data_IF_325835915816
#
_entry.id   IF_325835915816
#
_cell.length_a   1.000
_cell.length_b   1.000
_cell.length_c   1.000
_cell.angle_alpha   90.00
_cell.angle_beta   90.00
_cell.angle_gamma   90.00
#
_symmetry.space_group_name_H-M   'P 1'
#
loop_
_entity.id
_entity.type
_entity.pdbx_description
1 polymer ?
#
# COMPACT_ATOMS: atom_id res chain seq x y z
N UNK A 1 8.22 18.07 -13.42
CA UNK A 1 8.50 17.17 -14.38
C UNK A 1 9.76 17.39 -14.68
N UNK A 2 10.17 18.50 -15.63
CA UNK A 2 11.65 18.33 -16.13
C UNK A 2 12.97 18.64 -15.30
N UNK A 3 13.02 18.72 -14.25
CA UNK A 3 14.13 19.27 -13.40
C UNK A 3 14.60 17.68 -13.02
N UNK A 4 13.21 16.17 -12.86
CA UNK A 4 13.58 15.12 -12.30
C UNK A 4 13.97 14.15 -13.45
N UNK A 5 13.60 14.74 -14.83
CA UNK A 5 14.01 14.03 -15.96
C UNK A 5 15.49 14.34 -16.30
N UNK A 6 15.91 15.75 -16.24
CA UNK A 6 17.37 16.35 -16.52
C UNK A 6 18.11 15.63 -15.32
N UNK A 7 18.08 16.10 -14.29
CA UNK A 7 18.50 14.90 -13.04
C UNK A 7 19.37 13.82 -13.35
N UNK A 8 18.02 12.87 -13.83
CA UNK A 8 18.28 11.70 -14.28
C UNK A 8 19.28 11.42 -15.60
N UNK A 9 18.76 12.41 -16.64
CA UNK A 9 19.62 12.47 -17.70
C UNK A 9 21.23 12.70 -17.17
N UNK A 10 21.35 13.48 -16.60
CA UNK A 10 22.25 13.96 -15.34
C UNK A 10 23.40 12.32 -14.96
N UNK A 11 22.51 11.50 -14.66
CA UNK A 11 23.52 9.86 -13.61
C UNK A 11 22.65 10.25 -12.65
N UNK A 12 22.32 11.06 -12.49
CA UNK A 12 22.06 11.76 -11.12
C UNK A 12 21.00 11.00 -9.94
N UNK A 13 20.14 10.05 -10.45
CA UNK A 13 19.49 9.05 -10.09
C UNK A 13 20.40 7.68 -9.52
N UNK A 14 20.67 7.32 -10.48
CA UNK A 14 22.27 6.28 -10.23
C UNK A 14 23.05 6.58 -8.89
N UNK A 15 23.52 7.72 -9.01
CA UNK A 15 24.09 8.62 -7.83
C UNK A 15 23.28 8.46 -6.29
N UNK A 16 21.59 8.68 -6.42
CA UNK A 16 21.01 8.59 -5.42
C UNK A 16 21.16 7.27 -4.74
N UNK A 17 20.65 6.27 -5.71
CA UNK A 17 20.46 4.76 -5.90
C UNK A 17 22.45 4.11 -4.98
N UNK A 18 23.36 4.53 -5.47
CA UNK A 18 24.60 4.01 -4.32
C UNK A 18 24.50 5.13 -3.21
N UNK A 19 24.33 6.28 -2.94
CA UNK A 19 23.88 6.88 -1.43
C UNK A 19 23.11 5.89 -0.80
N UNK A 20 22.07 5.56 -1.41
CA UNK A 20 21.17 4.53 -0.54
C UNK A 20 21.45 3.33 0.00
N UNK A 21 22.44 2.77 -0.65
CA UNK A 21 23.42 1.44 -0.01
C UNK A 21 24.65 2.13 0.46
N UNK A 22 24.48 2.91 0.95
CA UNK A 22 25.81 3.76 2.26
C UNK A 22 25.71 2.75 3.59
N UNK A 23 26.14 1.80 3.93
CA UNK A 23 25.66 0.84 4.93
C UNK A 23 25.97 1.22 6.46
N UNK A 24 26.94 2.65 6.27
CA UNK A 24 26.97 3.04 7.77
C UNK A 24 26.47 3.84 8.50
N UNK A 25 25.99 3.13 9.70
CA UNK A 25 24.90 3.40 10.62
C UNK A 25 24.54 4.76 10.79
N UNK A 26 25.49 5.95 10.72
CA UNK A 26 25.53 7.50 10.35
C UNK A 26 25.49 7.79 10.05
N UNK A 27 24.44 7.48 8.57
CA UNK A 27 24.08 8.12 7.63
C UNK A 27 22.65 8.19 7.29
N UNK A 28 21.94 8.24 7.95
CA UNK A 28 20.53 7.81 8.62
C UNK A 28 19.50 9.11 7.64
N UNK A 29 20.16 9.89 8.28
CA UNK A 29 19.53 11.63 7.42
C UNK A 29 19.75 11.43 5.88
N UNK A 30 21.54 11.20 5.47
CA UNK A 30 21.55 10.58 4.05
C UNK A 30 20.65 9.94 3.70
N UNK A 31 20.22 8.67 4.02
CA UNK A 31 19.75 7.73 3.38
C UNK A 31 17.85 7.70 3.29
N UNK A 32 17.65 9.11 3.81
CA UNK A 32 15.87 9.33 4.04
C UNK A 32 15.97 10.89 3.57
N UNK A 33 17.20 11.80 3.35
CA UNK A 33 17.24 12.49 2.17
C UNK A 33 17.29 11.96 0.80
N UNK A 34 17.76 10.63 0.45
CA UNK A 34 18.25 10.50 -0.44
C UNK A 34 16.68 9.51 -0.98
N UNK A 35 16.21 8.91 -0.17
CA UNK A 35 14.99 7.82 -0.54
C UNK A 35 14.04 8.85 -1.08
N UNK A 36 13.85 9.99 -0.38
CA UNK A 36 12.70 10.98 -0.36
C UNK A 36 13.31 11.97 -1.28
N UNK A 37 14.10 11.98 -2.36
CA UNK A 37 14.87 12.64 -3.65
C UNK A 37 14.20 11.69 -4.78
N UNK A 38 15.00 10.48 -4.27
CA UNK A 38 14.13 9.81 -5.44
C UNK A 38 12.73 9.01 -5.69
N UNK A 39 12.05 9.54 -4.32
CA UNK A 39 10.45 8.90 -4.78
C UNK A 39 9.75 10.00 -5.05
N UNK A 40 10.71 11.32 -4.84
CA UNK A 40 10.23 12.25 -5.46
C UNK A 40 10.60 12.48 -7.46
N UNK A 41 11.81 12.26 -7.60
CA UNK A 41 11.80 11.82 -9.08
C UNK A 41 11.14 11.16 -9.46
N UNK A 42 10.56 9.53 -9.05
CA UNK A 42 9.62 9.03 -9.94
C UNK A 42 8.65 9.38 -9.63
N UNK A 43 7.57 10.10 -8.74
CA UNK A 43 6.56 10.68 -8.84
C UNK A 43 5.89 11.05 -9.67
N UNK A 44 4.98 10.39 -10.98
CA UNK A 44 4.40 10.90 -12.04
C UNK A 44 5.49 11.26 -13.08
N UNK A 45 6.52 10.37 -13.17
CA UNK A 45 7.40 10.88 -13.96
C UNK A 45 7.79 9.26 -14.52
N UNK A 46 7.31 8.74 -15.99
CA UNK A 46 7.27 7.32 -16.31
C UNK A 46 8.76 7.23 -16.85
N UNK A 47 9.17 8.41 -17.14
CA UNK A 47 10.64 8.19 -17.73
C UNK A 47 11.63 7.95 -16.83
N UNK A 48 11.17 8.27 -16.13
CA UNK A 48 12.43 8.04 -14.34
C UNK A 48 12.03 6.88 -14.00
N UNK A 49 10.76 6.52 -13.68
CA UNK A 49 10.72 5.37 -13.22
C UNK A 49 10.87 4.18 -14.39
N UNK A 50 11.05 4.37 -15.44
CA UNK A 50 11.55 3.29 -16.49
C UNK A 50 12.93 3.11 -16.19
N UNK A 51 13.52 4.22 -16.08
CA UNK A 51 15.23 4.44 -16.19
C UNK A 51 15.76 3.62 -14.42
N UNK A 52 15.01 3.99 -13.22
CA UNK A 52 15.29 3.23 -12.33
C UNK A 52 14.17 1.88 -12.12
N UNK A 53 13.52 1.24 -12.98
CA UNK A 53 13.27 -0.11 -13.49
C UNK A 53 14.48 -1.11 -14.08
N UNK A 54 14.77 -0.38 -15.09
CA UNK A 54 16.09 -1.00 -16.03
C UNK A 54 17.61 -1.16 -14.93
N UNK A 55 17.63 -0.24 -14.33
CA UNK A 55 18.83 -0.26 -13.03
C UNK A 55 18.41 -1.46 -11.73
N UNK A 56 17.32 -2.28 -11.86
CA UNK A 56 16.61 -2.86 -11.34
C UNK A 56 16.42 -2.82 -9.80
N UNK A 57 16.00 -1.31 -9.47
CA UNK A 57 15.42 -0.58 -8.30
C UNK A 57 14.56 -1.28 -7.48
N UNK A 58 13.76 -1.43 -8.38
CA UNK A 58 12.68 -2.51 -7.35
C UNK A 58 12.81 -3.71 -6.83
N UNK A 59 13.51 -4.73 -7.04
CA UNK A 59 14.54 -5.56 -6.40
C UNK A 59 14.95 -5.15 -4.88
N UNK A 60 15.94 -3.73 -5.37
CA UNK A 60 16.71 -3.28 -4.65
C UNK A 60 15.87 -2.99 -3.31
N UNK A 61 14.22 -1.96 -3.83
CA UNK A 61 14.10 -1.47 -2.67
C UNK A 61 13.52 -2.58 -2.06
N UNK A 62 12.68 -3.55 -2.49
CA UNK A 62 12.32 -5.08 -1.81
C UNK A 62 13.43 -5.66 -0.48
N UNK A 63 14.76 -5.54 -1.21
CA UNK A 63 15.48 -5.96 -0.01
C UNK A 63 16.07 -4.95 1.29
N UNK A 64 16.10 -3.82 1.07
CA UNK A 64 16.10 -2.82 1.73
C UNK A 64 14.57 -2.82 2.54
N UNK A 65 13.48 -2.75 2.52
CA UNK A 65 12.62 -2.81 3.30
C UNK A 65 12.70 -3.91 4.20
N UNK A 66 12.79 -5.36 3.59
CA UNK A 66 12.85 -6.42 4.20
C UNK A 66 14.29 -6.09 5.39
N UNK A 67 15.41 -5.40 5.41
CA UNK A 67 15.81 -5.67 6.34
C UNK A 67 16.41 -4.23 7.17
N UNK A 68 15.42 -3.21 6.55
CA UNK A 68 15.23 -2.11 7.31
C UNK A 68 14.77 -2.20 8.96
N UNK A 69 15.76 -1.83 9.81
CA UNK A 69 14.95 -1.93 11.48
C UNK A 69 14.43 -0.46 11.51
N UNK A 70 15.01 1.04 11.08
CA UNK A 70 14.53 2.11 11.26
C UNK A 70 13.49 2.74 10.70
N UNK A 71 12.11 2.40 10.98
CA UNK A 71 11.17 3.12 11.03
C UNK A 71 11.19 4.22 9.88
N UNK A 72 11.20 5.01 9.94
CA UNK A 72 11.42 6.37 9.62
C UNK A 72 12.09 6.52 8.27
N UNK A 73 12.73 5.08 7.96
CA UNK A 73 13.61 5.15 6.55
C UNK A 73 12.67 3.95 5.83
N UNK A 74 12.52 2.91 7.03
CA UNK A 74 11.39 2.02 6.18
C UNK A 74 10.55 2.70 5.74
N UNK A 75 9.81 3.89 6.60
CA UNK A 75 8.71 4.60 5.68
C UNK A 75 8.90 4.96 4.11
N UNK A 76 10.07 5.70 4.09
CA UNK A 76 10.73 6.03 2.95
C UNK A 76 10.63 5.48 1.86
N UNK A 77 11.71 4.24 2.68
CA UNK A 77 11.88 3.16 0.91
C UNK A 77 9.97 2.79 0.89
N UNK A 78 9.22 2.36 1.35
CA UNK A 78 7.85 2.35 0.99
C UNK A 78 7.11 3.71 0.53
N UNK A 79 7.70 4.76 0.73
CA UNK A 79 7.17 6.17 -0.30
C UNK A 79 7.76 5.68 -1.53
N UNK A 80 9.09 5.65 -1.40
CA UNK A 80 10.15 5.35 -2.42
C UNK A 80 9.33 4.48 -3.76
N UNK A 81 9.07 2.94 -3.08
CA UNK A 81 8.69 2.03 -3.61
C UNK A 81 7.51 2.49 -4.06
N UNK A 82 6.02 3.17 -3.56
CA UNK A 82 4.90 3.35 -4.19
C UNK A 82 4.95 4.33 -5.30
N UNK A 83 5.83 5.44 -5.09
CA UNK A 83 6.28 6.64 -6.14
C UNK A 83 6.82 5.76 -7.33
N UNK A 84 7.42 4.52 -7.24
CA UNK A 84 8.00 4.14 -8.44
C UNK A 84 6.78 3.07 -9.27
N UNK A 85 5.96 2.41 -8.23
CA UNK A 85 5.04 1.57 -8.71
C UNK A 85 3.76 2.33 -9.43
N UNK A 86 3.45 3.50 -8.90
CA UNK A 86 2.18 3.83 -9.26
C UNK A 86 1.77 4.63 -10.75
N UNK A 87 0.67 4.01 -11.45
CA UNK A 87 0.46 4.71 -12.61
C UNK A 87 1.53 4.32 -13.65
N UNK A 88 2.29 2.76 -13.23
CA UNK A 88 3.46 2.63 -14.10
C UNK A 88 3.34 0.44 -13.85
N UNK A 89 2.80 0.35 -15.04
CA UNK A 89 2.09 -1.18 -15.18
C UNK A 89 3.84 -1.74 -15.17
N UNK A 90 5.00 -1.33 -15.77
CA UNK A 90 6.30 -2.34 -15.50
C UNK A 90 6.19 -2.50 -14.56
N UNK A 91 6.49 -0.99 -13.66
CA UNK A 91 6.80 -1.04 -12.19
C UNK A 91 6.15 -2.91 -11.75
N UNK A 92 4.66 -2.53 -11.73
CA UNK A 92 4.16 -3.20 -10.87
C UNK A 92 4.28 -4.65 -11.36
N UNK A 93 3.97 -5.17 -12.62
CA UNK A 93 4.39 -6.62 -13.16
C UNK A 93 5.82 -7.07 -12.23
N UNK A 94 6.82 -5.96 -12.55
CA UNK A 94 8.24 -6.20 -11.75
C UNK A 94 8.17 -6.49 -10.26
N UNK A 95 7.41 -5.66 -9.55
CA UNK A 95 7.21 -5.93 -8.31
C UNK A 95 6.62 -7.37 -7.88
N UNK A 96 5.46 -7.88 -8.60
CA UNK A 96 4.85 -9.03 -8.12
C UNK A 96 6.09 -9.98 -8.47
N UNK A 97 6.67 -9.93 -9.73
CA UNK A 97 7.70 -11.29 -10.21
C UNK A 97 8.88 -11.32 -8.88
N UNK A 98 9.06 -10.48 -8.43
CA UNK A 98 10.34 -10.01 -7.24
C UNK A 98 9.90 -10.67 -5.89
N UNK A 99 8.64 -11.38 -6.08
CA UNK A 99 7.80 -11.05 -4.63
C UNK A 99 7.48 -9.92 -3.49
N UNK A 100 6.69 -9.15 -4.62
CA UNK A 100 6.46 -7.69 -4.18
C UNK A 100 5.74 -7.70 -2.66
N UNK A 101 4.58 -8.64 -2.58
CA UNK A 101 4.04 -9.38 -1.87
C UNK A 101 3.84 -9.55 -0.64
N UNK A 102 4.71 -11.21 -0.76
CA UNK A 102 5.79 -11.15 0.85
C UNK A 102 6.28 -10.09 1.39
N UNK A 103 7.07 -9.46 0.83
CA UNK A 103 8.16 -8.49 1.14
C UNK A 103 6.83 -7.88 1.87
N UNK A 104 5.77 -7.07 1.22
CA UNK A 104 4.26 -6.12 2.24
C UNK A 104 4.01 -6.87 3.22
N UNK A 105 3.89 -8.40 2.72
CA UNK A 105 3.04 -8.78 4.03
C UNK A 105 4.22 -8.98 5.55
N UNK A 106 5.69 -9.32 5.43
CA UNK A 106 6.53 -9.44 6.37
C UNK A 106 6.60 -8.49 7.34
N UNK A 107 5.70 -6.98 6.42
CA UNK A 107 5.77 -6.03 7.56
C UNK A 107 4.78 -5.98 8.74
N UNK A 108 3.77 -6.88 8.25
CA UNK A 108 2.55 -7.01 9.58
C UNK A 108 2.95 -8.37 10.20
N UNK A 109 3.75 -8.94 9.92
CA UNK A 109 5.00 -10.08 10.82
C UNK A 109 5.68 -9.43 11.91
N UNK A 110 6.57 -8.62 11.13
CA UNK A 110 7.46 -7.68 12.10
C UNK A 110 6.88 -7.40 13.17
N UNK A 111 7.77 -7.57 14.42
CA UNK A 111 7.47 -6.25 15.49
C UNK A 111 7.74 -5.30 15.42
N UNK A 112 8.32 -5.12 14.82
CA UNK A 112 9.26 -3.57 14.92
C UNK A 112 8.37 -2.25 13.99
N UNK A 113 7.54 -3.23 13.03
CA UNK A 113 7.00 -2.50 12.43
C UNK A 113 5.34 -1.54 12.98
N UNK A 114 6.03 0.01 13.10
CA UNK A 114 4.40 0.76 13.51
C UNK A 114 3.70 0.50 12.61
N UNK A 115 2.24 1.42 13.33
CA UNK A 115 0.81 1.54 12.37
C UNK A 115 1.03 2.42 11.16
N UNK A 116 1.60 3.01 10.80
CA UNK A 116 2.25 4.20 10.37
C UNK A 116 2.75 3.36 8.98
N UNK A 117 3.97 2.28 9.10
CA UNK A 117 4.29 1.53 8.28
C UNK A 117 3.09 1.08 7.89
N UNK A 118 2.78 -0.36 8.80
CA UNK A 118 1.62 -0.65 8.11
C UNK A 118 0.27 0.00 7.42
N UNK A 119 0.05 1.11 7.24
CA UNK A 119 -0.82 2.09 6.81
C UNK A 119 -0.16 2.08 5.48
N UNK A 120 1.03 2.70 5.41
CA UNK A 120 1.84 2.67 4.08
C UNK A 120 1.83 1.59 3.35
N UNK A 121 1.86 0.86 3.83
CA UNK A 121 1.99 -0.61 3.10
C UNK A 121 0.45 -0.99 2.56
N UNK A 122 -0.50 -0.93 3.49
CA UNK A 122 -1.81 -0.91 2.80
C UNK A 122 -2.37 0.31 1.52
N UNK A 123 -1.92 1.01 1.93
CA UNK A 123 -2.38 2.42 1.09
C UNK A 123 -1.78 1.93 -0.17
N UNK A 124 -0.51 1.55 -0.39
CA UNK A 124 0.80 1.18 -1.55
C UNK A 124 -0.64 -0.22 -1.95
N UNK A 125 -1.03 -1.12 -1.51
CA UNK A 125 -2.05 -2.18 -2.38
C UNK A 125 -3.11 -1.86 -2.26
N UNK A 126 -3.75 -1.00 -1.78
CA UNK A 126 -5.07 -0.44 -2.29
C UNK A 126 -4.98 0.50 -3.89
N UNK A 127 -4.41 0.96 -3.63
CA UNK A 127 -3.71 2.08 -5.02
C UNK A 127 -3.35 1.09 -6.12
N UNK A 128 -2.63 0.30 -5.98
CA UNK A 128 -2.31 -0.92 -6.99
C UNK A 128 -3.52 -1.53 -7.34
N UNK A 129 -4.25 -1.99 -6.25
CA UNK A 129 -5.74 -2.67 -7.24
C UNK A 129 -6.71 -1.63 -7.70
N UNK A 130 -6.57 -0.50 -7.15
CA UNK A 130 -7.79 0.60 -8.22
C UNK A 130 -6.88 1.04 -8.96
N UNK A 131 -6.00 1.08 -9.53
CA UNK A 131 -5.12 1.59 -10.50
C UNK A 131 -5.36 -0.10 -11.44
N UNK A 132 -5.58 -0.81 -11.61
CA UNK A 132 -5.92 -2.34 -12.41
C UNK A 132 -7.15 -2.24 -12.60
N UNK A 133 -8.06 -1.91 -11.34
CA UNK A 133 -9.57 -2.27 -11.73
C UNK A 133 -10.13 -0.89 -12.39
N UNK A 134 -9.77 0.47 -12.32
CA UNK A 134 -9.68 1.93 -12.91
C UNK A 134 -9.01 1.57 -14.54
N UNK A 135 -7.85 0.63 -14.54
CA UNK A 135 -7.31 0.38 -15.90
C UNK A 135 -8.29 -0.56 -16.79
N UNK A 136 -8.83 -1.72 -16.23
CA UNK A 136 -10.00 -2.11 -17.00
C UNK A 136 -11.10 -1.76 -17.36
N UNK A 137 -11.38 -1.07 -16.69
CA UNK A 137 -12.83 -0.15 -17.19
C UNK A 137 -12.66 0.62 -18.44
N UNK A 138 -11.27 1.04 -18.02
CA UNK A 138 -10.79 2.10 -19.43
C UNK A 138 -10.23 1.28 -20.48
N UNK A 139 -10.72 -0.09 -20.10
CA UNK A 139 -9.96 -0.87 -21.64
C UNK A 139 -8.07 -0.79 -21.61
N UNK A 140 -7.63 -0.32 -20.70
CA UNK A 140 -5.85 -0.06 -21.18
C UNK A 140 -5.39 -1.50 -20.81
N UNK A 141 -4.87 -2.10 -21.77
CA UNK A 141 -4.18 -3.13 -22.18
C UNK A 141 -2.97 -3.46 -21.37
N UNK A 142 -2.32 -2.42 -21.19
CA UNK A 142 -1.13 -2.68 -20.44
C UNK A 142 -1.20 -2.87 -19.03
N UNK A 143 -2.05 -3.33 -18.51
CA UNK A 143 -2.74 -3.71 -17.07
C UNK A 143 -3.07 -5.21 -16.96
N UNK A 144 -3.37 -5.59 -18.52
CA UNK A 144 -4.29 -6.85 -18.40
C UNK A 144 -3.41 -7.98 -17.31
N UNK A 145 -2.22 -8.02 -17.85
CA UNK A 145 -1.15 -9.60 -17.25
C UNK A 145 -0.87 -9.01 -15.37
N UNK A 146 -1.56 -8.31 -14.76
CA UNK A 146 -1.27 -7.54 -13.42
C UNK A 146 -2.14 -8.52 -12.77
N UNK A 147 -1.93 -9.45 -11.96
CA UNK A 147 -3.08 -10.03 -11.28
C UNK A 147 -2.43 -9.82 -9.90
N UNK A 148 -2.74 -8.70 -9.55
CA UNK A 148 -2.54 -8.10 -7.89
C UNK A 148 -3.33 -8.88 -6.90
N UNK A 149 -4.72 -8.79 -7.41
CA UNK A 149 -5.61 -9.81 -6.22
C UNK A 149 -5.51 -10.71 -5.99
N UNK A 150 -5.23 -11.95 -7.19
CA UNK A 150 -5.09 -13.44 -7.10
C UNK A 150 -3.58 -13.67 -5.99
N UNK A 151 -2.56 -12.58 -6.30
CA UNK A 151 -1.57 -12.77 -5.52
C UNK A 151 -1.48 -12.61 -4.10
N UNK A 152 -2.14 -11.27 -4.18
CA UNK A 152 -3.14 -11.02 -2.63
C UNK A 152 -3.71 -12.20 -1.70
N UNK A 153 -4.42 -12.93 -2.67
CA UNK A 153 -5.23 -14.22 -1.95
C UNK A 153 -4.26 -14.97 -1.85
N UNK A 154 -3.68 -15.17 -2.61
CA UNK A 154 -2.65 -16.34 -2.39
C UNK A 154 -1.25 -16.49 -1.37
N UNK A 155 -1.40 -14.76 -0.98
CA UNK A 155 -0.42 -14.78 0.11
C UNK A 155 -1.33 -14.44 1.49
N UNK A 156 -2.30 -15.00 1.41
CA UNK A 156 -3.44 -14.76 2.95
C UNK A 156 -3.45 -13.03 3.14
N UNK A 157 -3.61 -12.46 2.05
CA UNK A 157 -3.31 -10.71 2.57
C UNK A 157 -4.68 -10.47 3.48
N UNK A 158 -5.69 -11.10 2.69
CA UNK A 158 -7.43 -10.99 3.93
C UNK A 158 -7.32 -11.59 5.31
N UNK A 159 -6.64 -12.48 5.90
CA UNK A 159 -6.67 -12.77 6.91
C UNK A 159 -5.43 -11.82 7.37
N UNK A 160 -4.42 -11.32 7.10
CA UNK A 160 -3.44 -10.60 7.71
C UNK A 160 -4.06 -9.03 7.94
N UNK A 161 -4.99 -8.65 6.68
CA UNK A 161 -5.05 -7.16 6.97
C UNK A 161 -6.55 -6.94 7.97
N UNK A 162 -7.01 -8.74 8.25
CA UNK A 162 -8.48 -9.03 9.07
C UNK A 162 -7.81 -8.86 10.54
N UNK A 163 -6.60 -9.39 10.60
CA UNK A 163 -6.43 -9.70 11.95
C UNK A 163 -5.48 -8.35 12.31
N UNK A 164 -5.22 -7.73 11.47
CA UNK A 164 -4.53 -6.15 11.87
C UNK A 164 -5.60 -5.34 12.31
N UNK A 165 -7.09 -5.51 11.95
CA UNK A 165 -8.01 -4.19 11.90
C UNK A 165 -8.35 -4.90 13.63
N UNK A 166 -8.92 -6.28 13.79
CA UNK A 166 -8.64 -6.76 15.26
C UNK A 166 -7.72 -6.16 16.30
N UNK A 167 -6.46 -5.77 15.88
CA UNK A 167 -5.35 -5.97 16.79
C UNK A 167 -5.40 -4.47 17.06
N UNK A 168 -5.97 -3.38 16.08
CA UNK A 168 -5.18 -2.08 16.53
C UNK A 168 -6.09 -1.50 17.27
N UNK A 169 -5.84 -0.21 18.00
CA UNK A 169 -6.59 0.45 18.90
C UNK A 169 -7.78 1.12 18.06
N UNK A 170 -8.84 0.87 18.56
CA UNK A 170 -10.25 1.16 17.62
C UNK A 170 -10.50 2.33 17.99
N UNK A 171 -9.45 3.38 18.21
CA UNK A 171 -9.20 4.87 18.69
C UNK A 171 -8.66 5.47 17.27
N UNK A 172 -8.18 4.57 16.64
CA UNK A 172 -6.88 5.25 15.83
C UNK A 172 -7.75 5.06 14.46
N UNK A 173 -8.76 5.86 14.33
CA UNK A 173 -9.61 6.73 13.09
C UNK A 173 -8.84 6.77 11.94
N UNK A 174 -7.99 7.18 11.98
CA UNK A 174 -7.14 7.45 10.61
C UNK A 174 -6.33 6.35 9.61
N UNK A 175 -6.09 5.42 10.84
CA UNK A 175 -5.08 4.15 9.75
C UNK A 175 -6.42 2.77 9.99
N UNK A 176 -7.57 2.70 10.85
CA UNK A 176 -8.79 1.90 10.24
C UNK A 176 -9.81 2.53 9.34
N UNK A 177 -9.55 3.77 8.97
CA UNK A 177 -10.15 4.06 7.50
C UNK A 177 -9.11 3.74 6.40
N UNK A 178 -8.20 3.50 6.59
CA UNK A 178 -6.87 3.21 5.31
C UNK A 178 -7.33 1.48 5.23
N UNK A 179 -7.51 1.03 6.56
CA UNK A 179 -8.15 -0.71 6.34
C UNK A 179 -9.37 -0.99 6.02
N UNK A 180 -9.80 -0.25 6.38
CA UNK A 180 -11.33 -0.17 5.73
C UNK A 180 -11.18 -0.03 3.75
N UNK A 181 -10.86 1.24 3.70
CA UNK A 181 -11.08 1.73 2.16
C UNK A 181 -10.11 0.48 1.21
N UNK A 182 -9.23 -0.21 1.60
CA UNK A 182 -8.58 -1.20 1.47
C UNK A 182 -9.18 -2.64 1.81
N UNK A 183 -10.30 -2.62 2.09
CA UNK A 183 -10.82 -3.66 2.38
C UNK A 183 -12.08 -4.12 1.61
N UNK A 184 -12.39 -2.33 1.29
CA UNK A 184 -13.64 -2.47 0.00
C UNK A 184 -13.68 -3.29 -1.71
N UNK A 185 -12.61 -2.86 -2.09
CA UNK A 185 -12.65 -3.51 -3.27
C UNK A 185 -12.02 -5.24 -3.84
N UNK A 186 -12.13 -6.00 -2.61
CA UNK A 186 -11.33 -6.76 -1.75
C UNK A 186 -12.39 -7.72 -1.39
N UNK A 187 -13.89 -7.38 -1.10
CA UNK A 187 -14.93 -7.84 -0.65
C UNK A 187 -15.09 -9.05 -1.18
N UNK A 188 -14.97 -9.62 -2.73
CA UNK A 188 -15.38 -10.04 -3.70
C UNK A 188 -14.82 -11.44 -2.96
N UNK A 189 -13.22 -11.40 -3.24
CA UNK A 189 -12.44 -12.43 -2.93
C UNK A 189 -12.10 -12.72 -1.67
N UNK A 190 -11.98 -11.73 -0.55
CA UNK A 190 -12.04 -11.96 0.81
C UNK A 190 -13.09 -12.17 1.84
N UNK A 191 -14.35 -12.23 1.19
CA UNK A 191 -15.46 -12.76 2.10
C UNK A 191 -15.42 -13.28 3.05
N UNK A 192 -14.72 -14.75 2.87
CA UNK A 192 -14.58 -15.77 4.00
C UNK A 192 -13.68 -15.24 5.09
N UNK A 193 -12.38 -14.27 5.14
CA UNK A 193 -12.10 -13.54 5.85
C UNK A 193 -12.68 -12.58 6.66
N UNK A 194 -13.13 -11.82 5.75
CA UNK A 194 -14.00 -10.81 6.31
C UNK A 194 -14.93 -10.68 7.01
N UNK A 195 -16.12 -11.63 6.48
CA UNK A 195 -17.33 -11.86 7.50
C UNK A 195 -16.91 -12.05 9.09
N UNK A 196 -15.95 -12.03 9.21
CA UNK A 196 -15.55 -12.79 11.08
C UNK A 196 -15.11 -11.05 11.22
N UNK A 197 -15.15 -10.07 10.42
CA UNK A 197 -15.05 -8.79 11.00
C UNK A 197 -16.63 -7.73 11.62
N UNK A 198 -17.63 -8.68 11.10
CA UNK A 198 -18.88 -8.04 11.28
C UNK A 198 -18.70 -7.89 12.81
N UNK A 199 -18.77 -8.13 14.08
CA UNK A 199 -18.97 -7.72 15.67
C UNK A 199 -18.01 -6.65 15.38
N UNK A 200 -17.08 -6.49 14.86
CA UNK A 200 -15.87 -5.43 14.99
C UNK A 200 -16.34 -3.93 14.60
N UNK A 201 -16.62 -4.27 12.90
CA UNK A 201 -17.49 -3.20 12.55
C UNK A 201 -18.82 -2.83 13.22
N UNK A 202 -19.28 -3.33 13.69
CA UNK A 202 -20.74 -3.36 14.51
C UNK A 202 -20.09 -2.02 15.42
N UNK A 203 -18.99 -2.74 16.26
CA UNK A 203 -18.48 -1.87 17.43
C UNK A 203 -17.53 -0.49 17.06
N UNK A 204 -17.20 -0.67 15.94
CA UNK A 204 -17.02 0.70 15.53
C UNK A 204 -18.05 1.76 15.01
N UNK A 205 -19.15 0.74 14.58
CA UNK A 205 -20.37 2.35 13.80
C UNK A 205 -20.57 2.60 15.32
N UNK A 206 -20.89 1.88 16.36
CA UNK A 206 -21.52 2.11 17.50
C UNK A 206 -20.53 3.47 18.24
N UNK A 207 -18.76 3.30 18.42
CA UNK A 207 -17.87 3.98 18.90
C UNK A 207 -18.19 5.62 17.76
N UNK A 208 -18.36 4.97 16.47
CA UNK A 208 -18.61 6.81 15.89
C UNK A 208 -19.41 7.34 15.99
N UNK A 209 -20.78 6.78 15.80
CA UNK A 209 -22.22 6.97 16.17
C UNK A 209 -22.13 7.90 17.25
N UNK A 210 -21.65 7.63 18.20
CA UNK A 210 -21.29 7.99 19.67
C UNK A 210 -20.43 9.55 19.78
N UNK A 211 -19.44 9.36 19.23
CA UNK A 211 -18.16 10.13 18.94
C UNK A 211 -18.84 11.94 18.22
N UNK A 212 -18.76 12.78 18.93
CA UNK A 212 -19.52 14.41 18.36
C UNK A 212 -20.29 14.45 17.13
N UNK A 213 -21.27 14.29 17.12
CA UNK A 213 -21.89 15.39 15.79
C UNK A 213 -21.29 16.62 15.31
N UNK A 214 -20.56 17.09 15.44
CA UNK A 214 -20.24 18.38 14.74
C UNK A 214 -18.42 18.55 13.92
N UNK A 215 -17.85 17.51 13.57
CA UNK A 215 -17.08 17.75 11.91
C UNK A 215 -17.98 16.52 11.02
N UNK A 216 -18.87 17.23 10.88
CA UNK A 216 -19.68 16.70 10.09
C UNK A 216 -19.42 15.67 8.59
N UNK A 217 -18.47 16.34 7.54
CA UNK A 217 -17.96 15.37 6.66
C UNK A 217 -17.25 14.51 6.52
N UNK A 218 -16.24 14.71 7.11
CA UNK A 218 -15.05 13.31 7.53
C UNK A 218 -15.39 12.48 8.19
N UNK A 219 -16.14 12.59 9.24
CA UNK A 219 -17.05 11.17 9.97
C UNK A 219 -17.88 10.29 8.96
N UNK A 220 -18.52 11.26 8.41
CA UNK A 220 -19.84 10.71 7.39
C UNK A 220 -19.32 9.55 6.07
N UNK A 221 -17.88 9.95 5.98
CA UNK A 221 -17.39 8.90 4.54
C UNK A 221 -17.08 7.24 5.67
N UNK A 222 -16.55 8.24 6.35
CA UNK A 222 -16.55 6.92 7.60
C UNK A 222 -17.14 5.86 7.80
N UNK A 223 -18.06 6.56 8.66
CA UNK A 223 -19.32 5.60 9.22
C UNK A 223 -19.76 4.73 7.32
N UNK A 224 -19.55 5.70 6.06
CA UNK A 224 -20.20 4.99 5.13
C UNK A 224 -19.56 3.75 4.75
N UNK A 225 -18.32 3.95 4.84
CA UNK A 225 -17.22 2.67 4.75
C UNK A 225 -17.76 1.76 5.52
N UNK A 226 -17.60 1.66 6.79
CA UNK A 226 -18.10 0.91 7.87
C UNK A 226 -19.69 -0.20 7.60
N UNK A 227 -20.69 0.83 6.98
CA UNK A 227 -22.09 0.62 6.67
C UNK A 227 -21.87 0.04 5.76
N UNK A 228 -20.94 0.13 4.78
CA UNK A 228 -20.98 -0.54 3.05
C UNK A 228 -20.23 -1.70 3.65
N UNK A 229 -18.98 -1.97 4.27
CA UNK A 229 -18.17 -3.61 3.71
C UNK A 229 -19.24 -4.20 4.85
N UNK A 230 -20.00 -3.60 6.09
CA UNK A 230 -20.82 -4.52 7.30
C UNK A 230 -22.02 -5.03 6.06
N UNK A 231 -22.43 -4.30 4.82
CA UNK A 231 -23.80 -4.49 4.22
C UNK A 231 -23.49 -5.46 3.49
N UNK A 232 -22.25 -5.14 2.55
CA UNK A 232 -21.65 -5.90 1.53
C UNK A 232 -21.12 -7.51 2.06
N UNK A 233 -20.32 -7.57 3.47
CA UNK A 233 -20.41 -9.07 3.87
C UNK A 233 -21.66 -9.72 4.17
N UNK A 234 -22.53 -9.62 4.71
CA UNK A 234 -24.23 -9.38 5.34
C UNK A 234 -25.11 -9.94 4.24
N UNK A 235 -24.79 -9.53 3.09
CA UNK A 235 -25.60 -9.42 1.51
C UNK A 235 -24.67 -10.92 0.70
N UNK A 236 -25.56 -11.67 1.32
CA UNK A 236 -26.04 -13.28 0.55
C UNK A 236 -25.73 -14.33 1.09
N UNK A 237 -26.72 -15.17 1.42
CA UNK A 237 -27.42 -16.51 1.54
C UNK A 237 -28.31 -16.90 0.58
N UNK A 238 -28.42 -16.33 -0.57
CA UNK A 238 -29.31 -16.78 -1.62
C UNK A 238 -29.12 -16.70 -3.28
N UNK A 239 -27.91 -17.24 -3.30
CA UNK A 239 -27.32 -17.36 -4.90
C UNK A 239 -26.49 -18.95 -4.91
N UNK A 240 -26.50 -19.58 -3.93
CA UNK A 240 -26.06 -21.01 -3.90
C UNK A 240 -27.31 -22.04 -3.37
N UNK A 241 -28.37 -22.17 -3.96
CA UNK A 241 -29.31 -23.22 -3.69
C UNK A 241 -29.81 -23.74 -5.26
#
# INVERSE_FOLDING_TARGET
>A
YDNAILFSDMNGLELLIKLLNTTNTNNDDIRHLTSLAIGAAFQGNPKVQLKGLNLGFVRYLLHLINIETNNNIKYRLLFTLSTLLRNFPQGQRNFLEHGGIETIIKIFEQNNSNNKIKTRAIELMNDLILEKDQAMDHKQHAYENINIRDELVKHNWCSHISYYLISIDLNDFDHIEKILMAMMPLTDVCRIDFVSLVPILDKLNDIYTKTNPNEYSMYMEFLTNIQNLRKNLLQTSSTDL
#
